data_IF_856991041919
#
_entry.id   IF_856991041919
#
_cell.length_a   1.000
_cell.length_b   1.000
_cell.length_c   1.000
_cell.angle_alpha   90.00
_cell.angle_beta   90.00
_cell.angle_gamma   90.00
#
_symmetry.space_group_name_H-M   'P 1'
#
loop_
_entity.id
_entity.type
_entity.pdbx_description
1 polymer ?
#
# COMPACT_ATOMS: atom_id res chain seq x y z
N UNK A 1 23.23 -11.28 20.59
CA UNK A 1 22.65 -9.68 20.27
C UNK A 1 23.64 -8.91 21.04
N UNK A 2 24.66 -8.29 20.29
CA UNK A 2 24.93 -6.97 21.13
C UNK A 2 24.58 -5.75 21.33
N UNK A 3 25.14 -5.04 22.70
CA UNK A 3 24.56 -3.97 22.69
C UNK A 3 23.93 -2.81 21.69
N UNK A 4 25.03 -2.51 20.97
CA UNK A 4 24.35 -1.57 19.66
C UNK A 4 23.01 -2.28 18.87
N UNK A 5 23.30 -3.63 19.00
CA UNK A 5 22.41 -4.36 17.67
C UNK A 5 21.67 -4.31 18.32
N UNK A 6 21.12 -4.36 19.16
CA UNK A 6 19.67 -4.13 19.80
C UNK A 6 18.71 -2.75 19.76
N UNK A 7 19.14 -1.26 19.88
CA UNK A 7 18.98 -0.47 19.37
C UNK A 7 18.55 -0.18 18.08
N UNK A 8 19.57 -0.62 17.10
CA UNK A 8 19.67 -0.19 15.77
C UNK A 8 18.19 -1.23 15.14
N UNK A 9 18.33 -2.50 15.69
CA UNK A 9 17.02 -3.38 15.24
C UNK A 9 16.06 -2.61 15.97
N UNK A 10 15.64 -2.12 17.38
CA UNK A 10 14.20 -1.33 17.24
C UNK A 10 13.96 -0.17 16.05
N UNK A 11 15.49 0.75 15.95
CA UNK A 11 15.04 2.14 14.45
C UNK A 11 15.20 1.24 13.71
N UNK A 12 14.76 -0.10 13.15
CA UNK A 12 14.77 -0.82 11.96
C UNK A 12 13.26 -0.81 11.99
N UNK A 13 12.74 -1.41 13.04
CA UNK A 13 11.44 -1.76 13.50
C UNK A 13 10.72 -0.10 13.42
N UNK A 14 11.26 0.74 14.08
CA UNK A 14 10.28 2.30 13.91
C UNK A 14 10.76 2.91 12.47
N UNK A 15 11.34 2.57 11.58
CA UNK A 15 11.32 2.95 10.09
C UNK A 15 10.43 1.86 9.35
N UNK A 16 10.48 0.55 9.71
CA UNK A 16 9.26 -0.43 8.95
C UNK A 16 7.64 0.23 9.24
N UNK A 17 7.66 0.56 10.42
CA UNK A 17 6.36 1.24 11.13
C UNK A 17 6.06 2.37 10.72
N UNK A 18 7.06 3.43 10.47
CA UNK A 18 6.74 4.93 10.09
C UNK A 18 5.99 4.37 7.95
N UNK A 19 7.05 3.15 7.64
CA UNK A 19 6.66 3.47 5.94
C UNK A 19 5.22 3.04 6.17
N UNK A 20 4.47 1.72 7.13
CA UNK A 20 4.12 1.22 7.38
C UNK A 20 2.62 1.75 7.34
N UNK A 21 2.84 2.95 8.37
CA UNK A 21 1.42 3.65 8.97
C UNK A 21 1.65 5.31 8.77
N UNK A 22 2.63 5.30 7.57
CA UNK A 22 2.66 6.37 6.26
C UNK A 22 3.33 8.19 7.49
N UNK A 23 4.06 7.64 8.96
CA UNK A 23 3.88 8.38 9.77
C UNK A 23 5.19 9.63 9.01
N UNK A 24 5.71 10.00 10.39
CA UNK A 24 6.84 10.83 10.17
C UNK A 24 8.01 9.68 11.56
N UNK A 25 8.93 9.72 11.18
CA UNK A 25 10.50 8.47 11.45
C UNK A 25 10.14 9.38 13.13
N UNK A 26 10.43 10.28 13.70
CA UNK A 26 9.96 10.69 15.24
C UNK A 26 8.87 10.24 15.56
N UNK A 27 7.99 10.61 15.10
CA UNK A 27 6.62 10.05 15.60
C UNK A 27 6.45 7.97 15.97
N UNK A 28 6.97 7.73 14.65
CA UNK A 28 7.44 5.96 14.95
C UNK A 28 8.47 5.60 16.11
N UNK A 29 8.84 6.57 16.09
CA UNK A 29 10.38 6.13 17.23
C UNK A 29 9.51 6.08 18.27
N UNK A 30 8.60 7.37 18.82
CA UNK A 30 7.78 7.63 19.84
C UNK A 30 6.99 6.44 20.54
N UNK A 31 6.15 6.02 18.86
CA UNK A 31 5.28 4.76 19.24
C UNK A 31 5.78 3.79 19.48
N UNK A 32 7.38 3.56 19.05
CA UNK A 32 8.19 2.19 19.81
C UNK A 32 8.84 1.92 20.49
N UNK A 33 9.12 3.44 21.39
CA UNK A 33 9.62 3.59 22.69
C UNK A 33 7.82 3.28 23.68
N UNK A 34 6.91 3.88 23.42
CA UNK A 34 6.21 3.54 24.40
C UNK A 34 5.58 2.09 24.23
N UNK A 35 5.55 1.33 22.99
CA UNK A 35 5.06 0.08 23.26
C UNK A 35 6.42 -1.04 24.05
N UNK A 36 7.73 -0.01 24.66
CA UNK A 36 8.61 -0.61 25.23
C UNK A 36 8.48 -0.42 26.53
N UNK A 37 7.44 1.04 27.24
CA UNK A 37 7.26 1.02 28.09
C UNK A 37 7.90 2.52 28.59
N UNK A 38 8.27 3.19 27.62
CA UNK A 38 8.88 4.82 28.00
C UNK A 38 8.11 6.01 27.13
N UNK A 39 7.78 7.07 27.42
CA UNK A 39 7.07 7.99 27.27
C UNK A 39 7.75 8.47 26.03
N UNK A 40 8.65 8.53 25.58
CA UNK A 40 9.37 8.80 24.34
C UNK A 40 10.78 8.39 23.80
N UNK A 41 10.76 8.69 22.57
CA UNK A 41 12.74 7.55 22.25
C UNK A 41 13.73 8.17 23.11
N UNK A 42 13.59 9.51 23.34
CA UNK A 42 14.78 10.19 24.31
C UNK A 42 14.99 9.24 25.34
N UNK A 43 13.60 9.01 25.74
CA UNK A 43 14.00 8.54 27.33
C UNK A 43 14.12 7.06 27.50
N UNK A 44 14.01 6.70 26.19
CA UNK A 44 14.39 4.64 25.62
C UNK A 44 15.98 4.59 25.31
N UNK A 45 16.55 5.60 24.91
CA UNK A 45 17.64 5.94 24.86
C UNK A 45 18.41 6.62 25.88
N UNK A 46 17.85 6.62 26.38
CA UNK A 46 18.94 7.36 28.02
C UNK A 46 18.83 5.97 29.13
N UNK A 47 18.07 5.47 29.02
CA UNK A 47 18.03 4.41 29.94
C UNK A 47 18.75 2.79 29.29
N UNK A 48 18.82 2.80 27.89
CA UNK A 48 19.78 1.96 27.30
C UNK A 48 21.22 2.62 27.48
N UNK A 49 21.68 3.73 27.57
CA UNK A 49 23.12 4.56 28.00
C UNK A 49 23.39 3.65 29.47
N UNK A 50 22.06 3.60 30.05
CA UNK A 50 22.20 3.49 31.54
C UNK A 50 21.95 1.42 31.95
N UNK A 51 22.40 1.03 30.51
CA UNK A 51 22.41 -0.24 30.38
C UNK A 51 20.72 -1.76 30.46
N UNK A 52 20.00 -0.67 30.19
CA UNK A 52 18.59 -1.24 29.99
C UNK A 52 18.93 -1.58 28.77
N UNK A 53 18.26 -3.02 28.76
CA UNK A 53 18.00 -4.03 26.81
C UNK A 53 16.82 -4.29 26.92
N UNK A 54 16.25 -4.86 26.03
CA UNK A 54 15.16 -5.30 25.80
C UNK A 54 14.90 -6.70 26.00
N UNK A 55 14.02 -6.98 26.20
CA UNK A 55 13.67 -8.81 26.52
C UNK A 55 13.29 -9.26 25.08
N UNK A 56 13.54 -10.67 25.25
CA UNK A 56 13.26 -11.36 23.87
C UNK A 56 11.92 -11.38 23.44
N UNK A 57 10.92 -11.35 24.06
CA UNK A 57 9.11 -11.30 24.24
C UNK A 57 8.90 -9.67 24.08
N UNK A 58 9.90 -8.53 24.82
CA UNK A 58 9.97 -7.22 24.22
C UNK A 58 9.98 -7.28 22.57
N UNK A 59 11.39 -8.32 22.12
CA UNK A 59 11.77 -7.92 20.36
C UNK A 59 10.56 -8.15 19.56
N UNK A 60 10.16 -9.60 20.18
CA UNK A 60 8.89 -10.33 19.60
C UNK A 60 7.82 -9.52 19.50
N UNK A 61 7.41 -9.01 20.82
CA UNK A 61 5.87 -8.08 20.50
C UNK A 61 6.18 -7.00 19.77
N UNK A 62 7.04 -5.93 19.91
CA UNK A 62 7.33 -5.00 19.11
C UNK A 62 7.38 -5.43 17.19
N UNK A 63 7.78 -6.45 16.98
CA UNK A 63 8.45 -6.74 15.91
C UNK A 63 6.73 -7.51 15.62
N UNK A 64 6.13 -8.30 16.25
CA UNK A 64 4.49 -8.13 16.27
C UNK A 64 3.74 -7.39 15.79
N UNK A 65 3.93 -6.44 16.47
CA UNK A 65 2.75 -4.65 16.72
C UNK A 65 3.61 -4.35 15.13
N UNK A 66 4.56 -4.44 14.41
CA UNK A 66 5.03 -3.64 13.31
C UNK A 66 4.67 -4.36 12.18
N UNK A 67 4.83 -5.44 12.35
CA UNK A 67 4.40 -6.48 11.27
C UNK A 67 2.94 -6.55 10.93
N UNK A 68 1.85 -6.41 11.94
CA UNK A 68 0.64 -6.23 12.27
C UNK A 68 0.45 -4.60 11.51
N UNK A 69 0.93 -3.77 11.45
CA UNK A 69 1.16 -2.28 10.56
C UNK A 69 1.35 -2.64 8.89
N UNK A 70 1.88 -4.38 8.49
CA UNK A 70 2.24 -4.61 7.31
C UNK A 70 1.67 -5.47 6.59
N UNK A 71 0.41 -6.22 6.53
CA UNK A 71 0.11 -7.74 6.68
C UNK A 71 1.04 -8.26 5.65
N UNK A 72 1.01 -7.21 4.47
CA UNK A 72 1.47 -8.54 3.91
C UNK A 72 2.89 -8.82 3.21
N UNK A 73 3.44 -8.07 4.31
CA UNK A 73 5.03 -8.67 4.64
C UNK A 73 5.41 -9.65 5.66
N UNK A 74 4.00 -10.19 6.26
CA UNK A 74 4.34 -10.92 7.45
C UNK A 74 4.53 -12.55 7.26
N UNK A 75 5.28 -12.99 7.63
CA UNK A 75 5.43 -14.06 6.68
C UNK A 75 4.29 -15.54 7.67
N UNK A 76 3.39 -14.55 8.38
CA UNK A 76 2.19 -15.36 8.56
C UNK A 76 1.15 -14.17 8.34
N UNK A 77 0.62 -13.84 7.23
CA UNK A 77 -0.22 -12.99 6.88
C UNK A 77 -1.66 -13.54 6.65
N UNK A 78 -1.80 -14.79 7.69
CA UNK A 78 -3.37 -15.09 7.72
C UNK A 78 -4.12 -14.69 8.71
N UNK A 79 -4.23 -13.67 9.57
CA UNK A 79 -5.19 -13.31 10.67
C UNK A 79 -4.71 -11.69 11.03
N UNK A 80 -3.89 -10.93 10.96
CA UNK A 80 -3.59 -9.49 10.99
C UNK A 80 -4.48 -8.87 9.73
N UNK A 81 -4.00 -9.71 8.44
CA UNK A 81 -4.39 -9.21 7.13
C UNK A 81 -6.35 -9.15 7.04
N UNK A 82 -6.74 -10.18 8.03
CA UNK A 82 -8.73 -10.15 7.49
C UNK A 82 -9.04 -9.58 8.69
N UNK A 83 -8.70 -8.97 9.98
CA UNK A 83 -9.15 -8.05 10.71
C UNK A 83 -9.73 -6.92 10.41
N UNK A 84 -9.33 -6.37 9.04
CA UNK A 84 -10.00 -5.15 8.59
C UNK A 84 -11.24 -5.14 8.02
N UNK A 85 -11.64 -6.54 7.38
CA UNK A 85 -12.87 -7.11 7.07
C UNK A 85 -14.27 -6.82 8.18
N UNK A 86 -13.34 -6.92 9.34
CA UNK A 86 -14.10 -7.01 10.05
C UNK A 86 -15.55 -5.69 10.38
N UNK A 87 -15.00 -4.71 10.11
CA UNK A 87 -15.50 -3.98 9.79
C UNK A 87 -17.02 -3.75 8.96
N UNK A 88 -16.81 -4.72 8.00
CA UNK A 88 -18.28 -4.50 6.86
C UNK A 88 -18.95 -5.96 7.14
N UNK A 89 -20.68 -5.43 7.77
CA UNK A 89 -21.48 -6.26 8.19
C UNK A 89 -21.66 -7.04 6.89
N UNK A 90 -21.89 -8.32 7.52
CA UNK A 90 -22.67 -9.28 6.82
C UNK A 90 -21.61 -10.41 5.92
N UNK A 91 -20.30 -10.01 6.65
CA UNK A 91 -19.09 -10.71 5.69
C UNK A 91 -18.58 -11.92 6.84
N UNK A 92 -18.16 -13.17 6.04
CA UNK A 92 -17.96 -14.25 6.50
C UNK A 92 -16.35 -14.81 5.57
N UNK A 93 -15.38 -14.72 6.24
CA UNK A 93 -14.39 -15.17 5.79
C UNK A 93 -14.15 -16.54 5.77
N UNK A 94 -13.27 -17.46 4.67
CA UNK A 94 -13.94 -18.78 4.69
C UNK A 94 -12.34 -19.48 4.66
N UNK A 95 -11.35 -18.74 3.93
CA UNK A 95 -9.96 -19.74 3.71
C UNK A 95 -8.93 -18.40 3.12
N UNK A 96 -8.06 -18.04 3.99
CA UNK A 96 -6.68 -18.50 3.22
C UNK A 96 -6.15 -19.52 1.89
N UNK A 97 -6.23 -18.38 0.73
CA UNK A 97 -5.14 -19.75 0.00
C UNK A 97 -4.44 -18.82 -0.90
N UNK A 98 -3.11 -19.95 -0.38
CA UNK A 98 -1.33 -18.74 -1.00
C UNK A 98 -1.74 -20.10 -2.14
N UNK A 99 -1.67 -19.81 -3.67
CA UNK A 99 -1.24 -20.68 -4.78
C UNK A 99 0.06 -21.82 -4.45
N UNK A 100 -0.58 -23.10 -4.54
CA UNK A 100 0.61 -24.62 -4.54
C UNK A 100 1.91 -23.87 -5.12
N UNK A 101 3.01 -24.11 -3.86
CA UNK A 101 4.30 -24.71 -4.52
C UNK A 101 4.91 -25.32 -5.60
N UNK A 102 4.57 -24.59 -6.57
CA UNK A 102 4.94 -25.39 -8.18
C UNK A 102 4.90 -24.25 -9.18
N UNK A 103 3.42 -23.55 -9.11
CA UNK A 103 2.89 -22.56 -10.26
C UNK A 103 2.84 -21.09 -9.47
N UNK A 104 3.63 -20.62 -9.15
CA UNK A 104 3.97 -19.41 -8.53
C UNK A 104 4.30 -18.83 -9.39
N UNK A 105 3.40 -18.14 -10.28
CA UNK A 105 3.14 -16.84 -10.64
C UNK A 105 3.69 -15.74 -9.57
N UNK A 106 5.13 -15.16 -9.66
CA UNK A 106 5.76 -14.30 -8.81
C UNK A 106 4.52 -13.26 -8.08
N UNK A 107 3.46 -12.90 -8.87
CA UNK A 107 2.73 -11.78 -9.14
C UNK A 107 1.13 -12.56 -8.46
N UNK A 108 0.68 -13.58 -8.11
CA UNK A 108 -0.39 -14.07 -7.54
C UNK A 108 -0.46 -13.55 -5.80
N UNK A 109 -0.44 -12.73 -5.61
CA UNK A 109 -1.16 -12.63 -4.34
C UNK A 109 -2.26 -13.54 -3.87
N UNK A 110 -1.84 -14.23 -2.57
CA UNK A 110 -2.88 -15.04 -1.32
C UNK A 110 -4.58 -14.39 -2.16
N UNK A 111 -5.20 -15.54 -2.42
CA UNK A 111 -6.71 -15.76 -2.71
C UNK A 111 -7.40 -15.31 -1.30
N UNK A 112 -8.26 -14.68 -1.15
CA UNK A 112 -9.18 -14.89 -0.05
C UNK A 112 -10.44 -15.17 -0.68
N UNK A 113 -11.51 -16.27 0.47
CA UNK A 113 -12.59 -16.86 -0.19
C UNK A 113 -13.16 -15.91 0.99
N UNK A 114 -14.59 -15.60 1.01
CA UNK A 114 -15.67 -15.41 1.75
C UNK A 114 -17.20 -15.66 1.33
N UNK A 115 -18.24 -15.23 2.17
CA UNK A 115 -19.68 -14.92 2.06
C UNK A 115 -19.38 -13.43 2.38
N UNK A 116 -20.52 -13.04 1.48
CA UNK A 116 -21.27 -11.45 1.74
C UNK A 116 -22.85 -11.75 1.83
N UNK A 117 -23.30 -11.35 2.84
CA UNK A 117 -24.81 -11.37 3.06
C UNK A 117 -25.27 -12.68 2.45
N UNK A 118 -24.92 -13.67 2.68
CA UNK A 118 -25.28 -14.88 1.83
C UNK A 118 -24.43 -15.31 0.85
N UNK A 119 -24.00 -14.54 -0.01
CA UNK A 119 -23.36 -14.49 -1.21
C UNK A 119 -21.57 -14.76 -1.31
N UNK A 120 -21.63 -15.86 -1.60
CA UNK A 120 -20.04 -16.53 -2.07
C UNK A 120 -18.98 -15.59 -2.98
N UNK A 121 -17.83 -15.63 -2.43
CA UNK A 121 -16.96 -14.46 -3.08
C UNK A 121 -15.83 -15.11 -3.04
N UNK A 122 -14.95 -13.79 -4.08
CA UNK A 122 -13.23 -14.90 -4.25
C UNK A 122 -12.62 -13.14 -5.14
N UNK A 123 -11.65 -13.32 -3.66
CA UNK A 123 -11.13 -11.82 -3.89
C UNK A 123 -9.74 -11.95 -4.26
N UNK A 124 -9.13 -11.48 -5.53
CA UNK A 124 -7.69 -11.78 -5.57
C UNK A 124 -7.37 -10.42 -6.38
N UNK A 125 -5.78 -10.62 -6.40
CA UNK A 125 -4.95 -9.21 -6.73
C UNK A 125 -4.59 -10.07 -8.27
N UNK A 126 -4.95 -8.50 -9.50
CA UNK A 126 -4.43 -9.03 -10.34
C UNK A 126 -3.51 -8.35 -10.94
N UNK A 127 -2.23 -7.85 -10.80
CA UNK A 127 -0.98 -6.66 -11.44
C UNK A 127 -1.76 -6.11 -10.10
N UNK A 128 -1.85 -5.53 -9.33
CA UNK A 128 -2.06 -4.29 -8.58
C UNK A 128 -3.71 -4.09 -8.09
N UNK A 129 -4.26 -4.18 -9.01
CA UNK A 129 -5.92 -4.08 -9.28
C UNK A 129 -6.41 -5.46 -8.46
N UNK A 130 -7.42 -5.21 -7.72
CA UNK A 130 -8.42 -5.55 -6.57
C UNK A 130 -9.31 -6.40 -6.96
N UNK A 131 -10.03 -7.64 -7.74
CA UNK A 131 -10.77 -8.25 -8.14
C UNK A 131 -11.84 -9.02 -7.10
N UNK A 132 -12.96 -8.66 -6.98
CA UNK A 132 -13.93 -9.17 -6.01
C UNK A 132 -14.74 -9.79 -7.10
N UNK A 133 -15.28 -11.21 -6.88
CA UNK A 133 -15.41 -12.08 -7.75
C UNK A 133 -17.20 -12.87 -7.08
N UNK A 134 -17.84 -12.95 -7.56
CA UNK A 134 -19.31 -14.16 -7.29
C UNK A 134 -19.63 -14.60 -8.36
N UNK A 135 -21.03 -15.16 -7.75
CA UNK A 135 -22.18 -16.13 -8.81
C UNK A 135 -22.68 -14.75 -9.98
N UNK A 136 -21.95 -14.51 -11.08
CA UNK A 136 -22.20 -13.86 -12.28
C UNK A 136 -22.32 -12.24 -11.70
N UNK A 137 -21.59 -11.87 -10.97
CA UNK A 137 -20.74 -10.37 -10.98
C UNK A 137 -19.32 -10.49 -10.48
N UNK A 138 -18.83 -9.31 -10.72
CA UNK A 138 -17.64 -9.03 -10.63
C UNK A 138 -17.31 -7.32 -10.29
N UNK A 139 -16.61 -7.32 -9.00
CA UNK A 139 -16.26 -5.87 -9.00
C UNK A 139 -14.42 -6.08 -9.59
N UNK A 140 -14.03 -5.02 -9.81
CA UNK A 140 -12.26 -4.47 -10.08
C UNK A 140 -12.22 -3.09 -9.22
N UNK A 141 -11.58 -2.60 -8.59
CA UNK A 141 -10.81 -2.10 -8.05
C UNK A 141 -9.41 -1.52 -8.43
N UNK A 142 -9.26 -0.09 -9.36
CA UNK A 142 -7.59 -0.33 -10.19
C UNK A 142 -6.46 0.18 -8.72
N UNK A 143 -5.22 -0.55 -9.83
CA UNK A 143 -4.69 0.35 -8.51
C UNK A 143 -4.46 1.52 -8.01
N UNK A 144 -4.64 2.14 -9.58
CA UNK A 144 -4.54 3.54 -9.19
C UNK A 144 -5.56 4.30 -8.36
N UNK A 145 -5.29 5.01 -7.38
CA UNK A 145 -6.18 5.51 -5.80
C UNK A 145 -7.42 6.52 -6.97
N UNK A 146 -6.71 7.49 -7.97
CA UNK A 146 -7.73 8.00 -8.82
C UNK A 146 -8.27 7.77 -9.63
N UNK A 147 -8.71 5.82 -10.32
CA UNK A 147 -9.08 5.63 -11.25
C UNK A 147 -10.73 4.95 -10.25
N UNK A 148 -11.62 5.36 -10.82
CA UNK A 148 -13.10 4.46 -10.10
C UNK A 148 -12.86 3.06 -10.70
N UNK A 149 -13.93 2.22 -9.58
CA UNK A 149 -14.23 1.29 -9.19
C UNK A 149 -15.07 0.57 -10.89
N UNK A 150 -14.81 -0.36 -11.04
CA UNK A 150 -15.64 -0.86 -12.10
C UNK A 150 -16.87 -2.04 -11.76
N UNK A 151 -18.11 -2.27 -11.93
CA UNK A 151 -18.74 -2.97 -11.53
C UNK A 151 -19.30 -4.06 -13.03
N UNK A 152 -19.73 -5.03 -13.04
CA UNK A 152 -19.84 -6.01 -14.17
C UNK A 152 -20.75 -6.99 -13.68
N UNK A 153 -21.64 -7.02 -14.53
CA UNK A 153 -22.72 -8.40 -14.47
C UNK A 153 -21.98 -9.57 -15.19
N UNK A 154 -21.74 -10.60 -14.82
CA UNK A 154 -20.27 -11.79 -15.55
C UNK A 154 -21.15 -12.97 -16.12
N UNK A 155 -22.23 -13.13 -15.49
CA UNK A 155 -23.51 -14.21 -16.03
C UNK A 155 -25.22 -12.94 -15.82
N UNK A 156 -25.40 -12.99 -17.16
CA UNK A 156 -26.72 -11.90 -17.50
C UNK A 156 -28.04 -13.52 -17.72
N UNK A 157 -27.73 -14.59 -17.29
CA UNK A 157 -28.67 -15.56 -17.02
C UNK A 157 -29.34 -14.99 -15.55
N UNK A 158 -28.08 -14.85 -14.65
CA UNK A 158 -28.95 -14.78 -13.53
C UNK A 158 -29.93 -13.14 -13.00
N UNK A 159 -31.14 -13.33 -12.82
CA UNK A 159 -31.85 -12.23 -13.09
C UNK A 159 -32.00 -11.78 -11.52
N UNK A 160 -31.94 -12.10 -10.93
CA UNK A 160 -31.55 -11.36 -9.68
C UNK A 160 -30.25 -11.32 -9.05
N UNK A 161 -29.38 -10.51 -9.76
CA UNK A 161 -27.71 -10.23 -9.50
C UNK A 161 -27.83 -9.59 -8.39
N UNK A 162 -27.14 -10.02 -7.00
CA UNK A 162 -26.54 -9.18 -5.79
C UNK A 162 -26.23 -7.59 -6.07
N UNK A 163 -25.10 -7.70 -7.16
CA UNK A 163 -24.45 -6.55 -8.04
C UNK A 163 -25.32 -5.13 -8.37
N UNK A 164 -26.42 -5.73 -8.28
CA UNK A 164 -28.09 -4.46 -8.71
C UNK A 164 -28.63 -3.78 -7.55
N UNK A 165 -28.19 -4.45 -6.55
CA UNK A 165 -28.78 -4.08 -5.18
C UNK A 165 -27.59 -3.18 -4.58
N UNK A 166 -28.18 -2.03 -4.29
CA UNK A 166 -27.48 -0.67 -3.94
C UNK A 166 -26.80 -0.91 -2.53
N UNK A 167 -27.29 -1.49 -1.63
CA UNK A 167 -26.38 -1.97 -0.30
C UNK A 167 -25.71 -2.95 -0.41
N UNK A 168 -25.80 -4.39 -1.48
CA UNK A 168 -24.68 -5.17 -1.70
C UNK A 168 -23.71 -4.55 -2.26
N UNK A 169 -24.07 -3.44 -3.11
CA UNK A 169 -22.96 -3.72 -3.99
C UNK A 169 -21.20 -2.30 -3.08
N UNK A 170 -22.60 -1.74 -2.26
CA UNK A 170 -21.72 -0.62 -1.11
C UNK A 170 -20.78 -1.51 -0.53
N UNK A 171 -20.84 -2.56 0.25
CA UNK A 171 -20.64 -3.40 1.04
C UNK A 171 -19.66 -4.06 0.14
N UNK A 172 -19.85 -4.84 -0.90
CA UNK A 172 -19.03 -5.56 -1.95
C UNK A 172 -17.68 -4.82 -2.18
N UNK A 173 -17.66 -3.44 -2.42
CA UNK A 173 -17.31 -2.23 -2.75
C UNK A 173 -16.25 -1.95 -1.39
N UNK A 174 -16.50 -1.69 -0.30
CA UNK A 174 -16.18 -2.00 0.63
C UNK A 174 -15.49 -2.91 1.21
N UNK A 175 -15.10 -4.08 0.65
CA UNK A 175 -14.77 -5.36 1.07
C UNK A 175 -13.38 -5.54 0.13
N UNK A 176 -13.67 -4.94 -1.39
CA UNK A 176 -12.62 -4.95 -2.60
C UNK A 176 -11.90 -3.71 -2.61
N UNK A 177 -11.99 -2.27 -1.41
CA UNK A 177 -11.53 -1.19 -1.00
C UNK A 177 -10.50 -1.27 0.23
N UNK A 178 -11.00 -1.92 0.94
CA UNK A 178 -10.05 -2.42 2.33
C UNK A 178 -9.04 -3.00 1.47
N UNK A 179 -8.96 -4.00 0.52
CA UNK A 179 -7.85 -4.99 0.03
C UNK A 179 -7.00 -4.05 -0.77
N UNK A 180 -7.70 -3.24 -1.42
CA UNK A 180 -6.80 -2.73 -2.36
C UNK A 180 -5.91 -1.53 -1.57
N UNK A 181 -6.46 -0.83 -0.45
CA UNK A 181 -5.71 -0.35 0.41
C UNK A 181 -4.35 -0.96 0.73
N UNK A 182 -4.61 -2.40 1.13
CA UNK A 182 -3.55 -3.29 1.89
C UNK A 182 -2.62 -3.43 0.47
N UNK A 183 -3.18 -3.84 -0.90
CA UNK A 183 -2.36 -3.78 -2.06
C UNK A 183 -1.34 -2.70 -1.96
N UNK A 184 -2.21 -1.41 -1.90
CA UNK A 184 -1.40 0.24 -2.18
C UNK A 184 -0.28 -0.08 -1.43
N UNK A 185 -0.47 -0.10 0.31
CA UNK A 185 0.49 -0.35 1.26
C UNK A 185 1.53 -0.95 1.13
N UNK A 186 1.59 -1.99 0.59
CA UNK A 186 2.79 -3.07 -0.05
C UNK A 186 3.57 -2.19 -1.19
N UNK A 187 2.66 -2.33 -2.34
CA UNK A 187 3.62 -1.57 -3.29
C UNK A 187 4.31 -0.30 -2.95
N UNK A 188 4.05 0.79 -2.09
CA UNK A 188 4.13 1.80 -1.50
C UNK A 188 5.26 1.75 -0.15
N UNK A 189 5.53 0.04 0.12
CA UNK A 189 6.42 -0.19 1.07
C UNK A 189 7.65 -0.73 0.51
N UNK A 190 7.88 -0.67 -0.59
CA UNK A 190 8.96 -1.26 -1.53
C UNK A 190 9.65 0.12 -1.87
N UNK A 191 9.22 1.24 -1.98
CA UNK A 191 9.41 2.68 -2.42
C UNK A 191 10.27 3.30 -1.14
N UNK A 192 11.32 4.17 -1.97
CA UNK A 192 11.71 5.00 -1.06
C UNK A 192 10.66 5.93 -0.15
N UNK A 193 11.55 6.04 0.88
CA UNK A 193 10.31 7.40 1.45
C UNK A 193 10.06 8.73 0.98
N UNK A 194 11.43 8.73 -0.13
CA UNK A 194 11.17 10.61 -0.75
C UNK A 194 10.24 10.53 -2.00
N UNK A 195 9.58 8.61 -2.26
CA UNK A 195 9.02 8.47 -3.09
C UNK A 195 7.26 8.62 -2.55
N UNK A 196 7.28 8.43 -1.29
CA UNK A 196 5.74 8.20 -0.91
C UNK A 196 5.78 9.59 0.42
N UNK A 197 6.33 10.55 0.72
CA UNK A 197 6.13 11.67 1.12
C UNK A 197 7.06 12.30 0.39
N UNK A 198 6.60 14.25 0.56
CA UNK A 198 7.20 15.11 0.20
C UNK A 198 8.43 15.43 0.80
N UNK A 199 9.35 16.06 1.00
CA UNK A 199 10.30 17.36 1.40
C UNK A 199 9.92 18.68 1.75
N UNK A 200 10.80 19.47 2.84
CA UNK A 200 9.77 20.77 3.23
C UNK A 200 9.86 21.56 2.03
N UNK A 201 10.53 21.26 0.65
CA UNK A 201 9.94 22.09 -0.82
C UNK A 201 8.98 21.45 -1.38
N UNK A 202 8.39 20.32 -0.92
CA UNK A 202 7.48 19.99 -1.91
C UNK A 202 8.36 18.48 -2.71
N UNK A 203 9.36 18.53 -2.88
CA UNK A 203 9.88 17.12 -4.00
C UNK A 203 9.93 16.05 -3.32
N UNK A 204 10.04 15.04 -4.15
CA UNK A 204 9.37 13.53 -4.26
C UNK A 204 10.37 13.29 -5.26
N UNK A 205 10.85 11.88 -4.92
CA UNK A 205 11.47 10.70 -5.84
C UNK A 205 10.83 9.93 -6.53
N UNK A 206 10.92 9.89 -7.94
CA UNK A 206 10.45 8.63 -8.69
C UNK A 206 10.79 7.49 -7.90
N UNK A 207 9.73 6.29 -7.99
CA UNK A 207 9.70 5.33 -7.30
C UNK A 207 10.48 4.15 -8.59
N UNK A 208 10.18 4.54 -9.51
CA UNK A 208 11.13 3.66 -11.00
C UNK A 208 12.42 4.17 -11.52
N UNK A 209 12.64 5.89 -10.75
CA UNK A 209 13.09 6.25 -11.57
C UNK A 209 14.15 7.55 -10.43
N UNK A 210 15.25 7.78 -11.15
CA UNK A 210 16.62 8.03 -9.99
C UNK A 210 16.19 9.44 -9.46
N UNK A 211 15.10 10.37 -10.82
CA UNK A 211 14.61 11.60 -10.76
C UNK A 211 13.66 12.15 -9.51
N UNK A 212 14.02 13.56 -8.79
CA UNK A 212 13.43 14.25 -8.13
C UNK A 212 12.96 15.17 -8.45
N UNK A 213 11.74 16.18 -8.35
CA UNK A 213 10.73 17.17 -8.27
C UNK A 213 9.85 17.47 -7.98
N UNK A 214 9.80 18.68 -7.34
CA UNK A 214 8.54 19.10 -6.47
C UNK A 214 6.82 19.41 -7.72
N UNK A 215 7.57 18.97 -9.10
CA UNK A 215 6.79 19.29 -10.52
C UNK A 215 6.91 18.00 -11.01
N UNK A 216 5.74 17.56 -11.73
CA UNK A 216 5.93 15.97 -11.96
C UNK A 216 4.37 16.47 -13.27
N UNK A 217 5.24 15.92 -14.41
CA UNK A 217 4.46 15.92 -16.07
C UNK A 217 3.52 14.57 -16.35
N UNK A 218 2.36 14.14 -16.75
CA UNK A 218 2.40 13.19 -17.44
C UNK A 218 2.07 13.19 -19.00
N UNK A 219 2.52 12.53 -19.58
CA UNK A 219 2.67 12.32 -20.93
C UNK A 219 1.31 11.66 -21.65
N UNK A 220 0.50 11.55 -20.98
CA UNK A 220 -1.03 10.59 -21.78
C UNK A 220 -1.71 12.22 -21.79
N UNK A 221 -1.57 13.35 -21.15
CA UNK A 221 -2.61 14.20 -20.35
C UNK A 221 -2.21 15.72 -20.66
N UNK A 222 -1.08 15.76 -20.80
CA UNK A 222 0.04 16.65 -20.94
C UNK A 222 -0.07 17.95 -19.81
N UNK A 223 -0.86 17.37 -18.53
CA UNK A 223 -1.10 17.74 -17.26
C UNK A 223 0.07 17.59 -16.24
N UNK A 224 0.17 19.19 -15.84
CA UNK A 224 1.60 18.98 -14.51
C UNK A 224 0.87 19.02 -13.35
N UNK A 225 1.29 18.08 -11.89
CA UNK A 225 0.87 17.88 -10.85
C UNK A 225 1.94 17.85 -9.71
N UNK A 226 1.92 18.38 -8.18
CA UNK A 226 2.88 18.89 -7.30
C UNK A 226 3.15 17.02 -7.00
N UNK A 227 4.49 17.29 -6.27
CA UNK A 227 4.92 15.93 -5.68
C UNK A 227 4.53 15.25 -4.57
N UNK A 228 3.24 16.59 -4.22
CA UNK A 228 2.20 15.75 -2.94
C UNK A 228 1.01 14.89 -3.58
N UNK A 229 0.56 15.27 -4.94
CA UNK A 229 -0.45 14.88 -5.59
C UNK A 229 -0.24 13.28 -6.21
N UNK A 230 1.14 13.48 -6.74
CA UNK A 230 1.32 12.13 -7.58
C UNK A 230 1.77 11.27 -6.25
N UNK A 231 2.57 11.66 -5.21
CA UNK A 231 2.85 10.56 -4.22
C UNK A 231 1.67 10.11 -3.42
N UNK A 232 0.89 10.62 -3.06
CA UNK A 232 -0.62 10.45 -2.51
C UNK A 232 -1.11 9.51 -3.79
N UNK A 233 -0.92 9.70 -5.17
CA UNK A 233 -1.86 8.83 -6.29
C UNK A 233 -1.09 7.87 -6.34
N UNK A 234 -0.26 6.87 -5.70
CA UNK A 234 0.67 6.07 -5.84
C UNK A 234 1.58 6.19 -7.18
N UNK A 235 2.08 7.28 -7.67
CA UNK A 235 2.63 7.31 -8.87
C UNK A 235 1.92 7.50 -9.75
N UNK A 236 0.39 7.31 -10.21
CA UNK A 236 -0.58 7.55 -11.24
C UNK A 236 -0.44 8.75 -11.61
N UNK A 237 -1.14 9.25 -12.43
CA UNK A 237 -1.65 10.46 -12.97
C UNK A 237 -2.98 11.03 -11.98
N UNK A 238 -3.24 11.71 -11.36
CA UNK A 238 -3.85 12.51 -11.05
C UNK A 238 -5.20 12.44 -11.38
N UNK A 239 -4.92 12.90 -12.98
CA UNK A 239 -6.15 13.24 -13.79
C UNK A 239 -6.66 12.16 -14.71
N UNK A 240 -5.34 11.54 -15.72
CA UNK A 240 -6.32 10.73 -15.84
C UNK A 240 -5.44 8.70 -16.01
N UNK A 241 -4.99 8.63 -14.59
CA UNK A 241 -5.19 7.30 -13.88
C UNK A 241 -3.83 6.45 -14.61
N UNK A 242 -2.96 7.26 -15.64
CA UNK A 242 -1.86 6.60 -16.32
C UNK A 242 -0.84 6.09 -15.37
N UNK A 243 0.04 5.31 -15.44
CA UNK A 243 1.15 4.41 -14.67
C UNK A 243 1.90 5.18 -14.69
N UNK A 244 2.97 5.04 -13.41
CA UNK A 244 3.99 5.46 -12.87
C UNK A 244 5.14 5.47 -13.87
N UNK A 245 5.26 4.67 -15.26
CA UNK A 245 6.36 5.08 -16.08
C UNK A 245 5.81 6.32 -16.58
N UNK A 246 4.61 7.01 -16.97
CA UNK A 246 4.26 8.13 -17.58
C UNK A 246 4.56 8.92 -17.29
N UNK A 247 5.08 9.00 -15.80
CA UNK A 247 5.47 10.47 -15.00
C UNK A 247 6.64 10.95 -14.75
N UNK A 248 6.88 11.79 -15.33
CA UNK A 248 8.03 12.76 -15.57
C UNK A 248 8.49 14.02 -14.81
N UNK A 249 10.04 14.47 -14.32
CA UNK A 249 10.16 15.94 -13.66
C UNK A 249 9.34 16.79 -14.99
N UNK A 250 8.82 17.42 -14.24
CA UNK A 250 8.39 18.89 -15.71
C UNK A 250 9.62 19.43 -16.15
N UNK A 251 10.72 19.78 -15.57
CA UNK A 251 11.76 20.16 -15.86
C UNK A 251 12.66 19.40 -16.88
N UNK A 252 12.51 17.92 -17.00
CA UNK A 252 13.47 17.19 -17.75
C UNK A 252 12.44 17.43 -19.09
N UNK A 253 10.61 17.52 -19.01
CA UNK A 253 10.10 18.37 -20.12
C UNK A 253 10.89 19.30 -20.65
N UNK A 254 10.84 20.32 -20.15
CA UNK A 254 11.63 21.20 -20.68
C UNK A 254 13.09 21.22 -21.54
N UNK A 255 13.80 19.91 -20.93
CA UNK A 255 14.98 19.94 -22.11
C UNK A 255 14.73 18.96 -23.01
N UNK A 256 13.78 18.04 -23.57
CA UNK A 256 13.43 17.57 -24.54
C UNK A 256 12.65 18.52 -25.53
N UNK A 257 12.17 19.51 -25.13
CA UNK A 257 11.57 20.34 -25.96
C UNK A 257 12.15 21.44 -26.54
N UNK A 258 13.45 21.35 -26.13
CA UNK A 258 14.40 22.47 -26.16
C UNK A 258 15.53 21.97 -27.31
N UNK A 259 15.39 20.57 -27.61
CA UNK A 259 16.45 20.07 -28.94
C UNK A 259 15.91 20.39 -30.39
N UNK A 260 16.46 21.92 -30.51
CA UNK A 260 16.18 22.43 -32.16
C UNK A 260 16.72 21.33 -32.90
N UNK A 261 16.03 21.19 -34.08
CA UNK A 261 16.28 20.31 -34.86
C UNK A 261 17.51 20.68 -35.49
N UNK A 262 18.61 20.29 -35.28
CA UNK A 262 20.55 20.13 -36.26
C UNK A 262 20.09 20.77 -37.01
N UNK A 263 20.28 21.72 -37.71
CA UNK A 263 19.96 22.38 -38.78
C UNK A 263 21.28 22.31 -39.70
N UNK A 264 21.27 21.28 -40.36
CA UNK A 264 22.07 20.85 -41.20
C UNK A 264 22.68 21.98 -42.43
N UNK A 265 23.63 22.74 -42.12
CA UNK A 265 24.67 23.30 -43.23
C UNK A 265 24.61 22.07 -44.23
#
# INVERSE_FOLDING_TARGET
MTTIESLDFIKNLSKKLARARRIKRSIALDVTAQQLGYPHWNALTAAHKKGWRPTSTQIETLTSFVDTANPIKAKQAGTASLGAFSDVPGITLVASISPAKGTADLFSAETILGELDGHKFRLRVDFGDVVMEGRGWRIMVPEAPSASPEFSVTDRRIKSNPILDGDFRDKALRVAQIRAEQVRAWIASDWSRRSTVPDANGKVKHPLFVSSSDRWFCFHCDRTFTGMQIATNLWHCPACSASPINIHAADEQASWNNEEPDGGQ
#
